data_IF_837650966562
#
_entry.id   IF_837650966562
#
_cell.length_a   1.000
_cell.length_b   1.000
_cell.length_c   1.000
_cell.angle_alpha   90.00
_cell.angle_beta   90.00
_cell.angle_gamma   90.00
#
_symmetry.space_group_name_H-M   'P 1'
#
loop_
_entity.id
_entity.type
_entity.pdbx_description
1 polymer ?
#
# COMPACT_ATOMS: atom_id res chain seq x y z
N UNK A 1 6.13 17.86 4.78
CA UNK A 1 6.47 18.41 6.65
C UNK A 1 6.77 17.67 7.79
N UNK A 2 7.70 17.59 8.15
CA UNK A 2 7.70 17.19 10.03
C UNK A 2 6.31 17.15 10.60
N UNK A 3 6.35 15.80 11.16
CA UNK A 3 5.20 15.81 12.16
C UNK A 3 4.74 17.01 13.60
N UNK A 4 6.23 17.39 13.89
CA UNK A 4 6.05 18.98 14.45
C UNK A 4 5.93 20.23 13.99
N UNK A 5 5.70 20.14 12.74
CA UNK A 5 5.22 21.58 12.01
C UNK A 5 3.87 21.26 11.80
N UNK A 6 3.31 20.21 11.77
CA UNK A 6 2.11 20.33 11.42
C UNK A 6 0.95 19.35 12.33
N UNK A 7 1.46 19.03 13.29
CA UNK A 7 0.86 18.93 14.63
C UNK A 7 0.08 17.51 14.22
N UNK A 8 0.57 16.78 13.10
CA UNK A 8 -0.23 15.67 13.01
C UNK A 8 1.01 14.21 13.54
N UNK A 9 0.49 13.78 14.25
CA UNK A 9 1.84 12.66 15.17
C UNK A 9 1.50 11.32 14.28
N UNK A 10 0.30 11.50 14.43
CA UNK A 10 0.00 10.02 14.37
C UNK A 10 -1.55 9.95 13.19
N UNK A 11 -1.17 9.28 11.95
CA UNK A 11 -2.22 9.65 10.33
C UNK A 11 -2.93 8.85 10.73
N UNK A 12 -4.05 9.36 10.35
CA UNK A 12 -5.43 8.47 10.42
C UNK A 12 -6.81 8.96 11.87
N UNK A 13 -5.60 9.77 12.90
CA UNK A 13 -6.16 10.13 14.36
C UNK A 13 -6.76 11.43 14.66
N UNK A 14 -5.94 11.88 13.58
CA UNK A 14 -6.57 13.93 13.87
C UNK A 14 -6.49 14.35 12.26
N UNK A 15 -7.38 15.33 12.30
CA UNK A 15 -8.18 15.83 10.90
C UNK A 15 -6.87 16.34 10.62
N UNK A 16 -7.10 17.01 9.22
CA UNK A 16 -5.75 17.42 8.85
C UNK A 16 -6.21 19.12 9.07
N UNK A 17 -4.48 19.32 9.20
CA UNK A 17 -4.88 21.08 9.71
C UNK A 17 -5.31 21.76 8.01
N UNK A 18 -5.73 23.01 8.75
CA UNK A 18 -6.03 23.59 7.30
C UNK A 18 -5.36 24.48 7.05
N UNK A 19 -3.77 24.94 7.98
CA UNK A 19 -3.35 25.43 7.57
C UNK A 19 -1.86 24.59 6.70
N UNK A 20 -2.00 23.67 6.49
CA UNK A 20 -1.23 22.38 5.07
C UNK A 20 -1.89 22.85 4.18
N UNK A 21 -1.04 22.54 2.96
CA UNK A 21 -1.66 22.37 1.61
C UNK A 21 -0.77 21.07 1.01
N UNK A 22 -1.69 20.52 0.52
CA UNK A 22 -1.11 19.61 -0.46
C UNK A 22 -0.45 19.86 -1.70
N UNK A 23 0.52 18.84 -2.57
CA UNK A 23 1.41 19.31 -3.41
C UNK A 23 0.26 19.46 -4.42
N UNK A 24 -0.93 18.76 -4.48
CA UNK A 24 -1.71 18.55 -5.70
C UNK A 24 -2.92 20.18 -5.62
N UNK A 25 -2.69 20.11 -4.60
CA UNK A 25 -3.68 21.53 -4.22
C UNK A 25 -2.62 22.38 -5.03
N UNK A 26 -1.26 22.37 -4.76
CA UNK A 26 -0.50 23.24 -5.48
C UNK A 26 -0.73 23.61 -7.31
N UNK A 27 -0.46 21.91 -7.42
CA UNK A 27 -0.22 21.40 -8.55
C UNK A 27 -1.48 22.04 -9.67
N UNK A 28 -2.66 21.93 -8.99
CA UNK A 28 -4.00 22.26 -9.21
C UNK A 28 -4.31 23.97 -9.64
N UNK A 29 -3.60 24.81 -8.69
CA UNK A 29 -3.62 25.81 -8.69
C UNK A 29 -2.40 25.94 -9.71
N UNK A 30 -1.51 25.88 -10.23
CA UNK A 30 -1.09 25.79 -11.45
C UNK A 30 -1.61 25.26 -12.55
N UNK A 31 -2.40 24.89 -12.49
CA UNK A 31 -3.51 24.48 -13.82
C UNK A 31 -3.22 22.61 -13.78
N UNK A 32 -2.64 22.21 -13.29
CA UNK A 32 -2.59 20.49 -13.65
C UNK A 32 -4.28 20.17 -13.51
N UNK A 33 -4.55 18.90 -14.05
CA UNK A 33 -5.95 18.37 -13.79
C UNK A 33 -5.23 16.91 -13.13
N UNK A 34 -5.73 16.87 -11.38
CA UNK A 34 -4.85 16.18 -10.72
C UNK A 34 -6.05 14.85 -10.40
N UNK A 35 -5.48 13.80 -10.45
CA UNK A 35 -6.07 12.55 -10.68
C UNK A 35 -5.82 11.47 -9.17
N UNK A 36 -6.38 11.25 -8.56
CA UNK A 36 -6.73 10.17 -7.41
C UNK A 36 -7.02 8.86 -8.06
N UNK A 37 -6.04 7.73 -7.90
CA UNK A 37 -7.01 6.31 -7.64
C UNK A 37 -6.54 5.75 -6.10
N UNK A 38 -7.36 4.87 -5.96
CA UNK A 38 -6.50 4.21 -4.32
C UNK A 38 -6.96 4.87 -3.63
N UNK A 39 -5.52 4.91 -2.52
CA UNK A 39 -5.97 4.76 -1.08
C UNK A 39 -5.30 6.82 -0.58
N UNK A 40 -5.96 6.96 -0.16
CA UNK A 40 -5.55 8.84 0.73
C UNK A 40 -6.08 8.52 2.09
N UNK A 41 -4.73 8.55 3.14
CA UNK A 41 -4.93 8.40 4.45
C UNK A 41 -4.92 9.36 5.50
N UNK A 42 -5.76 10.71 4.39
CA UNK A 42 -5.67 12.03 5.24
C UNK A 42 -6.38 11.60 6.60
N UNK A 43 -7.41 11.27 6.49
CA UNK A 43 -8.13 11.32 7.77
C UNK A 43 -7.89 9.60 8.37
N UNK A 44 -8.70 9.24 9.50
CA UNK A 44 -8.56 7.84 10.23
C UNK A 44 -9.92 6.88 9.30
N UNK A 45 -9.43 5.76 8.65
CA UNK A 45 -10.15 4.82 7.91
C UNK A 45 -11.36 4.35 9.14
N UNK A 46 -11.48 4.86 9.93
CA UNK A 46 -12.80 4.70 11.02
C UNK A 46 -13.79 6.29 10.98
N UNK A 47 -13.54 7.49 10.34
CA UNK A 47 -14.04 8.50 10.51
C UNK A 47 -14.31 8.83 9.02
N UNK A 48 -15.28 9.35 8.71
CA UNK A 48 -15.24 10.08 7.09
C UNK A 48 -15.18 11.77 7.72
N UNK A 49 -13.81 12.16 7.27
CA UNK A 49 -13.92 13.38 7.53
C UNK A 49 -14.07 13.91 6.44
N UNK A 50 -14.72 15.06 6.24
CA UNK A 50 -14.92 16.10 5.13
C UNK A 50 -13.45 16.29 4.08
N UNK A 51 -13.56 15.39 2.82
CA UNK A 51 -12.54 15.65 1.97
C UNK A 51 -12.27 17.24 1.92
N UNK A 52 -10.52 17.83 2.65
CA UNK A 52 -9.76 18.86 2.74
C UNK A 52 -10.40 19.46 0.69
N UNK A 53 -9.71 20.86 0.49
CA UNK A 53 -9.37 21.25 -1.08
C UNK A 53 -7.96 20.90 -0.82
N UNK A 54 -8.25 19.44 -1.45
CA UNK A 54 -6.84 18.77 -1.79
C UNK A 54 -6.38 18.66 -3.53
N UNK A 55 -6.71 19.04 -4.16
CA UNK A 55 -6.43 19.93 -5.94
C UNK A 55 -7.21 18.47 -6.38
N UNK A 56 -7.77 17.52 -6.16
CA UNK A 56 -8.07 16.27 -7.02
C UNK A 56 -9.24 16.14 -7.45
N UNK A 57 -9.77 16.72 -9.00
CA UNK A 57 -10.68 17.07 -10.03
C UNK A 57 -11.23 15.38 -10.05
N UNK A 58 -10.72 14.21 -10.23
CA UNK A 58 -10.82 12.93 -10.68
C UNK A 58 -10.56 12.52 -9.09
N UNK A 59 -11.16 11.63 -8.51
CA UNK A 59 -11.41 11.00 -7.24
C UNK A 59 -11.69 9.79 -7.17
N UNK A 60 -10.98 8.64 -7.43
CA UNK A 60 -11.42 7.49 -7.03
C UNK A 60 -10.94 6.80 -6.19
N UNK A 61 -11.55 6.48 -4.90
CA UNK A 61 -11.12 6.55 -3.89
C UNK A 61 -11.62 5.01 -3.07
N UNK A 62 -10.62 4.06 -2.66
CA UNK A 62 -10.31 2.94 -1.88
C UNK A 62 -9.36 3.08 -0.66
N UNK A 63 -10.32 3.17 0.33
CA UNK A 63 -9.01 3.05 1.68
C UNK A 63 -9.16 1.53 1.81
N UNK A 64 -9.35 0.28 1.33
CA UNK A 64 -9.65 -0.87 2.23
C UNK A 64 -10.30 -1.10 0.94
N UNK A 65 -9.80 -2.30 0.48
CA UNK A 65 -10.29 -3.27 -0.50
C UNK A 65 -11.62 -4.33 0.17
N UNK A 66 -11.37 -4.77 1.00
CA UNK A 66 -12.02 -5.63 1.70
C UNK A 66 -13.40 -5.36 2.22
N UNK A 67 -13.50 -3.85 3.09
CA UNK A 67 -14.62 -3.59 3.49
C UNK A 67 -14.54 -2.11 3.20
N UNK A 68 -16.32 -1.57 2.99
CA UNK A 68 -16.71 -0.29 3.20
C UNK A 68 -17.53 0.22 4.02
N UNK A 69 -16.77 1.50 4.91
CA UNK A 69 -17.73 1.39 6.20
C UNK A 69 -18.57 2.49 6.01
N UNK A 70 -19.22 3.38 4.65
CA UNK A 70 -20.00 3.90 4.25
C UNK A 70 -20.50 3.33 3.14
N UNK A 71 -21.69 3.27 2.86
CA UNK A 71 -22.41 2.56 1.80
C UNK A 71 -21.80 3.46 0.46
N UNK A 72 -21.54 3.15 -0.79
CA UNK A 72 -20.66 3.86 -1.77
C UNK A 72 -19.72 4.70 -1.73
N UNK A 73 -19.10 4.49 -0.93
CA UNK A 73 -18.18 5.39 -0.34
C UNK A 73 -16.49 4.63 -1.08
N UNK A 74 -16.69 3.79 -1.71
CA UNK A 74 -15.25 2.88 -2.26
C UNK A 74 -15.63 2.80 -3.64
N UNK A 75 -14.66 3.39 -4.62
CA UNK A 75 -14.80 3.32 -5.99
C UNK A 75 -14.41 2.33 -6.36
N UNK A 76 -13.77 1.11 -5.84
CA UNK A 76 -13.59 0.17 -6.36
C UNK A 76 -14.25 -1.25 -6.50
N UNK A 77 -15.65 -1.11 -4.86
CA UNK A 77 -16.91 -2.03 -4.76
C UNK A 77 -17.50 -1.69 -5.32
N UNK A 78 -17.51 -0.09 -6.05
CA UNK A 78 -18.62 0.40 -7.42
C UNK A 78 -18.20 -0.21 -8.64
N UNK A 79 -17.03 -0.17 -8.87
CA UNK A 79 -16.35 -1.07 -10.27
C UNK A 79 -16.37 -2.74 -10.24
N UNK A 80 -16.68 -3.13 -8.86
CA UNK A 80 -16.77 -4.28 -8.58
C UNK A 80 -18.35 -4.53 -9.10
N UNK A 81 -19.17 -3.89 -8.46
CA UNK A 81 -20.34 -3.65 -8.81
C UNK A 81 -21.14 -3.63 -10.39
N UNK A 82 -20.73 -2.86 -11.17
CA UNK A 82 -20.69 -2.20 -12.21
C UNK A 82 -20.01 -2.33 -13.28
N UNK A 83 -19.31 -2.26 -13.46
CA UNK A 83 -18.18 -3.19 -14.36
C UNK A 83 -17.89 -5.18 -14.50
N UNK A 84 -18.19 -5.49 -13.50
CA UNK A 84 -17.45 -7.02 -13.13
C UNK A 84 -19.18 -7.80 -12.76
N UNK A 85 -19.57 -7.16 -12.44
CA UNK A 85 -20.95 -7.90 -11.77
C UNK A 85 -20.67 -8.62 -10.89
N UNK A 86 -20.13 -8.21 -10.02
CA UNK A 86 -19.72 -8.82 -8.40
C UNK A 86 -20.12 -8.61 -7.22
N UNK A 87 -20.91 -8.99 -6.31
CA UNK A 87 -21.51 -8.58 -5.01
C UNK A 87 -19.74 -8.34 -4.40
N UNK A 88 -19.24 -7.68 -3.60
CA UNK A 88 -17.69 -7.65 -2.92
C UNK A 88 -17.93 -8.19 -1.60
N UNK A 89 -19.01 -8.09 -1.31
CA UNK A 89 -20.13 -8.58 0.21
C UNK A 89 -19.18 -10.39 0.21
N UNK A 90 -19.57 -10.86 -0.81
CA UNK A 90 -19.61 -12.72 -1.19
C UNK A 90 -17.97 -12.96 -1.59
N UNK A 91 -17.15 -11.98 -2.17
CA UNK A 91 -16.03 -11.71 -3.05
C UNK A 91 -14.71 -12.13 -1.25
N UNK A 92 -15.10 -10.72 -0.38
CA UNK A 92 -14.31 -10.94 0.30
C UNK A 92 -15.08 -11.36 1.52
N UNK A 93 -14.69 -13.38 2.20
CA UNK A 93 -14.88 -13.73 3.15
C UNK A 93 -14.79 -13.18 4.22
N UNK A 94 -15.76 -13.15 5.16
CA UNK A 94 -15.67 -12.54 6.51
C UNK A 94 -14.00 -13.16 7.37
N UNK A 95 -13.33 -14.17 6.66
CA UNK A 95 -12.67 -14.64 7.16
C UNK A 95 -11.62 -13.87 7.09
N UNK A 96 -11.17 -13.21 8.52
CA UNK A 96 -9.81 -12.12 9.30
C UNK A 96 -8.57 -12.90 9.25
N UNK A 97 -8.56 -13.85 8.01
CA UNK A 97 -6.73 -14.56 8.33
C UNK A 97 -5.78 -13.23 7.56
N UNK A 98 -4.68 -12.97 8.19
CA UNK A 98 -3.65 -11.73 7.66
C UNK A 98 -3.03 -12.83 6.15
N UNK A 99 -3.12 -14.01 6.40
CA UNK A 99 -1.98 -14.76 5.23
C UNK A 99 -3.28 -15.64 4.47
N UNK A 100 -3.83 -15.24 3.50
CA UNK A 100 -4.43 -16.37 2.61
C UNK A 100 -4.55 -15.92 0.92
N UNK A 101 -5.10 -16.95 -0.15
CA UNK A 101 -5.51 -16.76 -1.16
C UNK A 101 -6.53 -15.62 -1.35
N UNK A 102 -6.49 -14.39 -2.31
CA UNK A 102 -6.94 -13.52 -2.53
C UNK A 102 -7.87 -13.44 -4.03
N UNK A 103 -8.47 -12.93 -3.92
CA UNK A 103 -9.28 -12.94 -5.48
C UNK A 103 -8.97 -12.84 -6.64
N UNK A 104 -9.20 -13.45 -7.64
CA UNK A 104 -8.65 -13.50 -8.81
C UNK A 104 -8.33 -12.01 -9.64
N UNK A 105 -7.28 -11.90 -10.09
CA UNK A 105 -6.75 -10.48 -11.16
C UNK A 105 -7.57 -9.87 -11.29
N UNK A 106 -8.54 -10.79 -12.58
CA UNK A 106 -9.67 -9.75 -13.28
C UNK A 106 -10.59 -9.41 -11.97
N UNK A 107 -10.78 -9.43 -10.74
CA UNK A 107 -11.46 -8.75 -9.80
C UNK A 107 -10.32 -8.43 -8.96
N UNK A 108 -8.94 -8.06 -8.54
CA UNK A 108 -8.40 -7.68 -7.72
C UNK A 108 -8.26 -6.00 -8.23
N UNK A 109 -8.07 -5.25 -6.84
CA UNK A 109 -7.99 -3.99 -6.38
C UNK A 109 -6.79 -3.38 -7.22
N UNK A 110 -5.53 -3.92 -7.52
CA UNK A 110 -4.72 -3.23 -8.56
C UNK A 110 -5.18 -3.27 -9.85
N UNK A 111 -5.87 -4.01 -10.59
CA UNK A 111 -6.86 -3.95 -11.77
C UNK A 111 -7.55 -2.98 -11.87
N UNK A 112 -8.54 -2.90 -11.09
CA UNK A 112 -9.30 -1.63 -11.05
C UNK A 112 -8.36 -0.18 -10.82
N UNK A 113 -7.38 -0.41 -10.22
CA UNK A 113 -6.31 0.93 -10.12
C UNK A 113 -6.05 1.08 -11.69
N UNK A 114 -5.25 -0.12 -12.35
CA UNK A 114 -5.00 0.17 -13.37
C UNK A 114 -5.78 0.35 -14.55
N UNK A 115 -7.05 0.02 -14.69
CA UNK A 115 -7.83 0.02 -15.74
C UNK A 115 -8.88 1.84 -15.26
N UNK A 116 -8.36 2.36 -14.16
CA UNK A 116 -9.16 3.49 -13.93
C UNK A 116 -8.03 4.83 -14.36
N UNK A 117 -6.96 4.10 -13.63
CA UNK A 117 -5.93 5.15 -14.15
C UNK A 117 -5.07 5.52 -15.47
N UNK A 118 -5.91 4.41 -16.62
CA UNK A 118 -5.62 3.99 -17.65
C UNK A 118 -6.51 5.19 -18.18
N UNK A 119 -7.72 4.86 -18.08
CA UNK A 119 -9.01 5.73 -17.90
C UNK A 119 -8.84 7.05 -17.47
N UNK A 120 -8.25 7.55 -16.87
CA UNK A 120 -7.75 8.86 -16.39
C UNK A 120 -6.46 9.62 -17.63
N UNK A 121 -5.25 8.68 -17.45
CA UNK A 121 -4.32 8.96 -18.66
C UNK A 121 -5.12 9.64 -20.30
N UNK A 122 -6.00 8.76 -20.35
CA UNK A 122 -6.34 8.67 -21.74
C UNK A 122 -7.23 10.09 -22.30
N UNK A 123 -7.81 10.58 -20.96
CA UNK A 123 -8.81 11.88 -21.09
C UNK A 123 -8.11 12.54 -21.88
N UNK A 124 -8.58 13.48 -22.59
CA UNK A 124 -8.59 14.47 -23.68
C UNK A 124 -8.27 15.83 -22.83
N UNK A 125 -7.51 16.61 -23.06
CA UNK A 125 -6.77 17.90 -21.87
C UNK A 125 -6.50 18.66 -22.64
N UNK A 126 -6.44 20.08 -22.60
CA UNK A 126 -5.80 20.65 -23.28
C UNK A 126 -4.50 21.81 -22.31
N UNK A 127 -4.24 21.00 -21.22
CA UNK A 127 -3.01 21.22 -19.89
C UNK A 127 -2.59 20.03 -19.43
N UNK A 128 -1.81 20.14 -18.49
CA UNK A 128 -0.58 19.10 -18.36
C UNK A 128 -1.58 18.17 -16.90
N UNK A 129 -1.21 17.00 -16.64
CA UNK A 129 -2.19 16.36 -15.44
C UNK A 129 -1.00 15.56 -14.31
N UNK A 130 -1.72 15.15 -13.83
CA UNK A 130 -1.08 14.50 -12.13
C UNK A 130 -1.63 13.17 -11.74
N UNK A 131 -1.85 12.02 -11.81
CA UNK A 131 -1.76 10.87 -11.01
C UNK A 131 -1.44 10.66 -10.16
N UNK A 132 -1.67 11.08 -8.56
CA UNK A 132 -1.58 9.73 -7.67
C UNK A 132 -1.91 8.69 -7.45
N UNK A 133 -1.24 7.49 -7.82
CA UNK A 133 -1.90 6.08 -8.40
C UNK A 133 -1.26 5.47 -6.78
N UNK A 134 -2.31 4.92 -5.81
CA UNK A 134 -2.05 4.70 -4.78
C UNK A 134 -2.86 3.19 -4.14
N UNK A 135 -2.17 2.10 -5.08
CA UNK A 135 -2.62 0.55 -4.47
C UNK A 135 -2.74 0.55 -3.51
N UNK A 136 -4.00 -0.05 -2.60
CA UNK A 136 -3.63 -0.47 -1.51
C UNK A 136 -2.46 -1.84 -1.15
N UNK A 137 -2.01 -3.00 -1.72
CA UNK A 137 -1.09 -3.56 -1.68
C UNK A 137 0.31 -3.01 -1.87
N UNK A 138 1.01 -3.48 -1.38
CA UNK A 138 1.25 -5.00 -0.66
C UNK A 138 1.13 -4.79 0.81
N UNK A 139 -0.29 -4.20 0.86
CA UNK A 139 -0.61 -3.65 2.69
C UNK A 139 -1.42 -4.89 3.25
N UNK A 140 -1.01 -5.67 4.08
CA UNK A 140 -1.95 -6.91 4.65
C UNK A 140 -3.74 -6.48 4.50
N UNK A 141 -4.35 -7.61 4.48
CA UNK A 141 -3.71 -8.95 4.61
C UNK A 141 -3.10 -9.18 3.31
N UNK A 142 -2.33 -10.42 3.45
CA UNK A 142 -1.44 -10.54 2.36
C UNK A 142 -1.87 -11.96 1.70
N UNK A 143 -3.18 -11.29 0.72
CA UNK A 143 -3.71 -12.14 -0.27
C UNK A 143 -3.39 -11.69 -1.44
N UNK A 144 -2.66 -12.27 -2.23
CA UNK A 144 -2.16 -11.99 -3.23
C UNK A 144 -3.53 -12.73 -4.22
N UNK A 145 -3.67 -12.47 -5.81
CA UNK A 145 -4.12 -13.44 -6.54
C UNK A 145 -3.69 -14.44 -7.12
N UNK A 146 -4.32 -15.81 -7.08
CA UNK A 146 -4.00 -17.10 -7.19
C UNK A 146 -2.63 -17.62 -8.14
N UNK A 147 -2.81 -16.70 -9.17
CA UNK A 147 -2.13 -17.23 -10.44
C UNK A 147 -0.37 -16.06 -10.04
N UNK A 148 -0.13 -15.13 -9.38
CA UNK A 148 0.73 -14.77 -8.52
C UNK A 148 1.21 -15.79 -7.51
N UNK A 149 0.56 -16.09 -6.48
CA UNK A 149 0.86 -16.89 -5.50
C UNK A 149 1.48 -18.37 -5.60
N UNK A 150 0.75 -19.49 -6.59
CA UNK A 150 1.37 -20.12 -6.82
C UNK A 150 2.81 -20.44 -7.62
N UNK A 151 3.25 -19.02 -7.77
CA UNK A 151 4.62 -18.99 -8.13
C UNK A 151 6.01 -18.91 -7.25
N UNK A 152 5.30 -19.08 -6.04
CA UNK A 152 6.17 -18.62 -5.20
C UNK A 152 6.26 -19.94 -4.11
N UNK A 153 7.12 -20.87 -4.29
CA UNK A 153 7.32 -21.37 -3.26
C UNK A 153 8.01 -21.02 -1.82
N UNK A 154 7.51 -21.25 -0.85
CA UNK A 154 7.64 -20.81 0.17
C UNK A 154 9.21 -21.35 0.85
N UNK A 155 9.36 -22.20 0.85
CA UNK A 155 10.19 -23.02 1.29
C UNK A 155 11.86 -22.64 0.31
N UNK A 156 11.50 -22.20 -0.91
CA UNK A 156 12.55 -21.46 -1.94
C UNK A 156 12.99 -20.14 -1.46
N UNK A 157 12.85 -19.45 -0.55
CA UNK A 157 12.28 -18.16 -0.04
C UNK A 157 13.87 -17.92 0.86
N UNK A 158 14.27 -16.82 0.69
CA UNK A 158 15.22 -16.89 1.86
C UNK A 158 14.52 -16.51 3.54
N UNK A 159 14.93 -17.31 4.48
CA UNK A 159 14.35 -16.65 5.64
C UNK A 159 14.49 -15.28 6.29
N UNK A 160 13.61 -15.12 7.05
CA UNK A 160 12.85 -13.49 7.89
C UNK A 160 14.54 -13.66 8.47
N UNK A 161 15.17 -12.56 8.63
CA UNK A 161 16.41 -12.31 9.45
C UNK A 161 15.98 -11.72 11.12
N UNK A 162 16.35 -13.29 11.82
CA UNK A 162 15.87 -13.14 13.06
C UNK A 162 16.90 -13.87 14.26
N UNK A 163 17.23 -13.54 15.16
CA UNK A 163 17.80 -14.22 16.13
C UNK A 163 16.85 -14.58 17.34
N UNK A 164 17.38 -15.11 17.99
CA UNK A 164 16.77 -15.93 19.22
C UNK A 164 16.76 -14.27 20.51
N UNK A 165 17.94 -13.52 19.84
CA UNK A 165 18.27 -12.55 20.88
C UNK A 165 17.32 -10.96 20.41
N UNK A 166 16.44 -11.06 19.44
CA UNK A 166 15.96 -9.73 19.05
C UNK A 166 14.12 -10.19 19.91
N UNK A 167 13.68 -11.53 20.47
CA UNK A 167 12.52 -11.51 21.28
C UNK A 167 12.74 -10.71 22.83
N UNK A 168 14.18 -11.40 23.17
CA UNK A 168 15.04 -9.69 24.69
C UNK A 168 14.88 -9.12 24.46
N UNK A 169 15.48 -8.24 23.26
CA UNK A 169 15.66 -7.00 23.06
C UNK A 169 14.36 -6.20 22.34
N UNK A 170 13.32 -6.80 22.22
CA UNK A 170 11.96 -6.29 21.63
C UNK A 170 10.93 -6.08 23.20
N UNK A 171 11.13 -7.18 24.07
CA UNK A 171 10.78 -7.25 25.64
C UNK A 171 11.31 -5.49 26.34
N UNK A 172 12.36 -5.20 25.66
CA UNK A 172 12.79 -3.75 26.55
C UNK A 172 12.00 -2.53 25.87
N UNK A 173 10.82 -3.00 24.70
CA UNK A 173 10.26 -1.74 24.61
C UNK A 173 8.71 -2.09 24.54
N UNK A 174 8.25 -2.71 25.43
CA UNK A 174 6.72 -3.23 25.64
C UNK A 174 6.37 -2.65 26.47
N UNK A 175 6.88 -1.54 27.00
CA UNK A 175 5.87 0.25 27.70
C UNK A 175 5.95 1.17 26.52
N UNK A 176 6.18 0.70 25.92
CA UNK A 176 5.88 1.96 24.40
C UNK A 176 4.96 0.98 24.05
N UNK A 177 4.01 2.09 23.57
CA UNK A 177 2.49 1.52 23.49
C UNK A 177 2.26 1.16 21.79
N UNK A 178 3.10 1.73 21.18
CA UNK A 178 3.15 1.57 19.71
C UNK A 178 4.39 0.48 19.27
N UNK A 179 4.83 -0.09 20.20
CA UNK A 179 5.66 -1.20 20.06
C UNK A 179 5.64 -2.81 21.16
N UNK A 180 4.44 -2.71 21.46
CA UNK A 180 4.06 -3.56 22.37
C UNK A 180 4.03 -4.99 21.32
N UNK A 181 4.40 -4.98 20.10
CA UNK A 181 4.59 -6.02 19.34
C UNK A 181 5.72 -7.08 20.05
N UNK A 182 5.04 -8.57 20.11
CA UNK A 182 6.23 -9.18 20.76
C UNK A 182 6.79 -10.23 19.47
N UNK A 183 7.96 -10.07 19.67
CA UNK A 183 8.86 -11.05 18.81
C UNK A 183 8.72 -12.10 19.35
N UNK A 184 8.13 -13.10 17.63
CA UNK A 184 8.32 -14.43 18.16
C UNK A 184 8.82 -15.44 16.81
N UNK A 185 9.35 -16.52 16.49
CA UNK A 185 10.32 -16.95 16.12
C UNK A 185 9.51 -17.35 14.69
N UNK A 186 9.48 -16.56 12.98
CA UNK A 186 9.22 -16.72 11.99
C UNK A 186 9.09 -17.58 11.29
N UNK A 187 10.02 -18.72 12.35
CA UNK A 187 10.17 -19.67 11.01
C UNK A 187 9.97 -20.44 12.10
N UNK A 188 8.55 -21.33 12.24
CA UNK A 188 7.84 -22.66 12.81
C UNK A 188 7.64 -23.50 12.36
N UNK A 189 8.16 -24.96 12.94
CA UNK A 189 7.75 -26.11 12.18
C UNK A 189 6.38 -25.86 11.52
N UNK A 190 6.08 -26.67 10.67
CA UNK A 190 5.01 -26.88 10.01
C UNK A 190 3.59 -27.82 10.22
N UNK A 191 3.69 -28.13 11.74
CA UNK A 191 2.37 -28.88 12.32
C UNK A 191 1.52 -27.45 13.44
N UNK A 192 1.68 -26.53 13.24
CA UNK A 192 0.76 -25.61 14.34
C UNK A 192 -0.21 -24.92 12.91
N UNK A 193 -1.53 -25.37 12.63
CA UNK A 193 -2.42 -25.40 11.91
C UNK A 193 -2.90 -23.66 12.47
N UNK A 194 -2.05 -22.90 12.09
CA UNK A 194 -2.08 -21.89 12.63
C UNK A 194 -3.16 -20.64 11.61
N UNK A 195 -4.29 -20.82 12.18
CA UNK A 195 -5.84 -19.83 11.97
C UNK A 195 -5.32 -18.75 13.00
N UNK A 196 -4.83 -17.64 12.39
CA UNK A 196 -4.54 -16.41 13.26
C UNK A 196 -5.48 -15.36 12.47
N UNK A 197 -6.42 -15.58 13.10
CA UNK A 197 -7.43 -14.53 13.63
C UNK A 197 -6.77 -12.87 13.10
N UNK A 198 -6.86 -12.41 12.29
CA UNK A 198 -6.64 -10.84 12.19
C UNK A 198 -7.71 -10.46 13.54
N UNK A 199 -7.35 -9.51 14.60
CA UNK A 199 -7.65 -9.22 15.37
C UNK A 199 -7.95 -7.91 15.18
N UNK A 200 -8.13 -7.22 14.03
CA UNK A 200 -8.02 -5.53 13.40
C UNK A 200 -8.35 -4.84 14.74
N UNK A 201 -7.74 -4.46 15.18
CA UNK A 201 -7.82 -3.13 16.25
C UNK A 201 -7.29 -1.71 15.41
N UNK A 202 -9.10 -1.56 15.38
CA UNK A 202 -8.48 -0.44 14.22
C UNK A 202 -8.47 0.80 14.48
N UNK A 203 -7.39 0.92 15.90
CA UNK A 203 -7.30 2.46 16.44
C UNK A 203 -5.38 2.21 16.53
N UNK A 204 -4.73 1.11 16.74
CA UNK A 204 -3.45 1.12 18.02
C UNK A 204 -2.49 0.17 16.93
N UNK A 205 -2.27 0.08 15.52
CA UNK A 205 -1.66 -0.76 14.88
C UNK A 205 -2.16 -2.03 15.04
N UNK A 206 -2.49 -3.07 13.30
CA UNK A 206 -2.16 -4.18 13.75
C UNK A 206 -2.06 -4.74 15.32
N UNK A 207 -2.61 -5.55 16.36
CA UNK A 207 -2.05 -6.91 16.76
C UNK A 207 -1.54 -7.56 15.63
N UNK A 208 -0.12 -8.11 15.38
CA UNK A 208 0.08 -9.22 14.88
C UNK A 208 -0.07 -10.32 15.80
N UNK A 209 -0.70 -11.66 15.04
CA UNK A 209 -0.66 -12.75 15.87
C UNK A 209 0.08 -13.11 16.38
N UNK A 210 0.37 -14.57 17.71
CA UNK A 210 0.88 -14.47 18.75
C UNK A 210 2.19 -15.11 18.02
N UNK A 211 1.46 -15.74 16.74
CA UNK A 211 2.79 -16.73 16.09
C UNK A 211 2.32 -16.49 14.37
N UNK A 212 2.99 -16.36 13.29
CA UNK A 212 3.00 -16.60 12.07
C UNK A 212 3.79 -17.30 11.27
N UNK A 213 3.96 -17.20 10.22
CA UNK A 213 4.46 -17.69 9.36
C UNK A 213 4.98 -16.92 8.09
N UNK A 214 6.45 -16.35 8.79
CA UNK A 214 6.86 -15.70 8.21
C UNK A 214 7.90 -16.10 6.59
N UNK A 215 8.16 -17.15 6.29
CA UNK A 215 8.05 -17.67 4.92
C UNK A 215 6.71 -17.75 4.03
N UNK A 216 5.73 -18.26 4.49
CA UNK A 216 4.19 -18.32 4.01
C UNK A 216 4.10 -16.47 3.34
N UNK A 217 4.11 -15.26 5.12
CA UNK A 217 4.01 -13.81 4.30
C UNK A 217 4.73 -13.49 3.27
N UNK A 218 6.23 -13.98 3.39
CA UNK A 218 7.22 -13.54 2.04
C UNK A 218 6.61 -13.81 0.87
N UNK A 219 6.02 -15.09 0.84
CA UNK A 219 5.65 -15.62 -0.42
C UNK A 219 4.94 -14.88 -0.99
N UNK A 220 3.44 -14.79 -0.29
CA UNK A 220 2.41 -13.83 -0.69
C UNK A 220 2.74 -12.24 -1.17
N UNK A 221 3.50 -11.92 0.05
CA UNK A 221 4.55 -10.63 -0.02
C UNK A 221 5.25 -10.28 -1.49
N UNK A 222 5.57 -11.42 -1.85
CA UNK A 222 6.25 -11.43 -3.40
C UNK A 222 5.85 -11.52 -4.57
N UNK A 223 4.14 -12.18 -4.41
CA UNK A 223 3.35 -12.45 -4.99
C UNK A 223 2.56 -11.04 -5.31
N UNK A 224 2.53 -10.54 -4.20
CA UNK A 224 1.83 -8.99 -4.51
C UNK A 224 2.37 -8.37 -4.94
N UNK A 225 4.14 -7.96 -5.11
CA UNK A 225 5.06 -6.78 -5.50
C UNK A 225 4.65 -7.67 -7.19
N UNK A 226 4.90 -8.28 -7.29
CA UNK A 226 4.67 -9.37 -9.10
C UNK A 226 3.64 -8.76 -9.97
N UNK A 227 2.62 -8.65 -8.88
CA UNK A 227 1.11 -8.27 -9.40
C UNK A 227 1.31 -6.61 -9.49
N UNK A 228 1.89 -5.67 -8.90
CA UNK A 228 2.21 -4.59 -8.98
C UNK A 228 2.71 -4.44 -9.59
N UNK A 229 3.87 -5.01 -10.09
CA UNK A 229 4.83 -4.61 -11.62
C UNK A 229 4.12 -4.96 -12.71
N UNK A 230 3.18 -5.86 -13.09
CA UNK A 230 2.93 -5.99 -14.30
C UNK A 230 1.62 -5.47 -14.51
N UNK A 231 1.20 -4.78 -13.38
CA UNK A 231 0.04 -3.94 -13.56
C UNK A 231 0.41 -2.14 -13.92
N UNK A 232 1.72 -2.01 -13.18
CA UNK A 232 2.22 -0.82 -13.28
C UNK A 232 2.68 -0.77 -14.85
N UNK A 233 3.43 -2.15 -15.16
CA UNK A 233 4.12 -2.21 -17.09
C UNK A 233 2.47 -2.20 -18.28
N UNK A 234 1.32 -2.36 -17.74
CA UNK A 234 0.47 -2.22 -18.32
C UNK A 234 -0.15 -0.55 -18.38
N UNK A 235 0.28 0.26 -17.72
CA UNK A 235 0.15 1.66 -17.58
C UNK A 235 1.42 2.36 -18.26
N UNK A 236 2.65 1.69 -18.81
CA UNK A 236 3.62 2.16 -19.13
C UNK A 236 3.57 1.73 -20.53
N UNK A 237 2.97 0.58 -21.13
CA UNK A 237 2.61 0.39 -21.91
C UNK A 237 1.13 1.23 -23.19
N UNK A 238 0.29 1.81 -21.82
CA UNK A 238 -0.52 2.71 -22.35
C UNK A 238 0.29 4.25 -22.80
N UNK A 239 1.46 4.50 -21.75
CA UNK A 239 1.62 5.89 -22.09
C UNK A 239 3.09 5.59 -23.38
N UNK A 240 3.50 4.62 -23.61
CA UNK A 240 4.33 4.50 -24.76
C UNK A 240 3.39 4.41 -25.87
N UNK A 241 1.81 3.38 -25.69
CA UNK A 241 1.17 3.60 -27.08
C UNK A 241 0.64 5.22 -27.05
N UNK A 242 0.28 5.58 -26.31
CA UNK A 242 -0.27 7.22 -26.73
C UNK A 242 0.62 7.95 -27.03
N UNK A 243 1.74 8.15 -26.48
CA UNK A 243 3.28 8.98 -27.16
C UNK A 243 3.42 10.01 -25.54
N UNK A 244 2.92 9.44 -24.83
CA UNK A 244 2.66 9.93 -23.76
C UNK A 244 4.10 10.07 -22.81
N UNK A 245 4.62 8.85 -22.67
CA UNK A 245 6.07 8.11 -21.58
C UNK A 245 7.11 9.38 -21.95
N UNK A 246 7.43 10.28 -23.35
CA UNK A 246 8.77 11.15 -23.24
C UNK A 246 8.59 12.06 -22.41
N UNK A 247 6.95 12.20 -22.48
CA UNK A 247 6.89 13.88 -21.89
C UNK A 247 5.99 13.65 -20.12
N UNK A 248 6.72 12.32 -19.32
CA UNK A 248 5.56 12.18 -18.47
C UNK A 248 6.85 12.02 -17.39
N UNK A 249 6.76 12.82 -16.87
CA UNK A 249 7.42 12.40 -15.11
C UNK A 249 6.67 10.99 -14.17
N UNK A 250 7.35 10.01 -14.45
CA UNK A 250 7.07 8.85 -13.06
C UNK A 250 8.20 8.95 -12.09
N UNK A 251 7.39 8.72 -10.94
CA UNK A 251 7.97 8.51 -9.19
C UNK A 251 7.95 7.34 -9.00
N UNK A 252 8.45 6.32 -8.76
CA UNK A 252 7.73 5.08 -8.51
C UNK A 252 8.26 5.04 -6.54
N UNK A 253 7.24 5.00 -5.60
CA UNK A 253 7.93 4.70 -4.41
C UNK A 253 6.44 4.46 -3.54
N UNK A 254 7.20 4.12 -2.05
CA UNK A 254 6.12 3.58 -1.14
C UNK A 254 6.61 4.03 -0.07
N UNK A 255 5.28 4.83 0.79
CA UNK A 255 4.72 5.05 1.86
C UNK A 255 6.18 4.46 3.23
N UNK A 256 6.31 3.59 3.29
CA UNK A 256 6.88 2.96 4.17
C UNK A 256 7.43 1.36 3.69
N UNK A 257 7.93 0.27 4.28
CA UNK A 257 8.15 -1.24 3.68
C UNK A 257 7.23 -1.97 4.70
N UNK A 258 8.03 -3.36 5.48
CA UNK A 258 6.82 -4.38 5.88
C UNK A 258 8.24 -5.20 6.41
N UNK A 259 7.81 -5.61 7.50
CA UNK A 259 8.97 -6.34 8.26
C UNK A 259 9.28 -7.98 8.06
N UNK A 260 7.57 -8.77 7.70
CA UNK A 260 7.97 -9.61 6.89
C UNK A 260 8.71 -10.74 7.51
N UNK A 261 8.39 -10.61 8.84
CA UNK A 261 9.16 -11.69 10.24
C UNK A 261 10.69 -11.56 10.64
N UNK A 262 11.14 -10.45 9.71
CA UNK A 262 12.72 -9.79 10.30
C UNK A 262 12.25 -9.27 12.12
N UNK A 263 13.59 -9.49 12.68
CA UNK A 263 13.54 -9.47 14.05
C UNK A 263 12.22 -10.26 15.01
N UNK A 264 11.64 -11.57 13.75
CA UNK A 264 10.15 -11.89 14.53
C UNK A 264 8.93 -11.17 14.89
N UNK A 265 9.05 -10.25 13.69
CA UNK A 265 8.00 -9.24 13.99
C UNK A 265 7.68 -8.93 12.11
N UNK A 266 6.29 -8.94 12.42
CA UNK A 266 5.27 -8.37 11.05
C UNK A 266 4.61 -7.14 11.33
N UNK A 267 4.48 -6.62 9.78
CA UNK A 267 3.48 -5.29 10.03
C UNK A 267 4.82 -4.28 9.90
N UNK A 268 4.13 -3.25 10.74
CA UNK A 268 5.04 -1.84 10.64
C UNK A 268 4.55 -1.63 11.72
N UNK A 269 4.95 0.10 12.16
CA UNK A 269 4.78 0.67 13.64
C UNK A 269 6.13 1.69 13.69
N UNK A 270 5.47 2.43 15.26
CA UNK A 270 6.75 3.26 15.38
C UNK A 270 8.66 2.68 15.63
N UNK A 271 9.30 2.08 14.68
CA UNK A 271 10.43 1.30 14.30
C UNK A 271 11.26 1.73 13.07
N UNK A 272 12.22 1.60 13.17
CA UNK A 272 13.47 2.20 12.34
C UNK A 272 14.60 1.21 11.73
N UNK A 273 13.50 -0.39 11.67
CA UNK A 273 14.40 -1.45 11.33
C UNK A 273 14.61 -0.46 10.01
N UNK A 274 15.66 -1.44 8.80
CA UNK A 274 16.04 -0.91 7.32
C UNK A 274 15.04 -1.82 6.43
N UNK A 275 14.18 -2.82 6.92
CA UNK A 275 13.10 -2.61 5.91
C UNK A 275 11.54 -2.36 6.00
N UNK A 276 11.60 -1.72 6.65
CA UNK A 276 10.54 -0.45 7.07
C UNK A 276 10.75 0.86 6.61
N UNK A 277 12.02 1.34 6.18
CA UNK A 277 12.47 2.86 6.26
C UNK A 277 13.49 2.78 5.09
N UNK A 278 13.72 2.30 4.04
CA UNK A 278 14.74 1.65 2.95
C UNK A 278 13.55 1.59 2.07
N UNK A 279 12.76 2.23 1.36
CA UNK A 279 12.01 2.32 0.62
C UNK A 279 12.23 2.68 -0.76
N UNK A 280 12.26 1.94 -1.75
CA UNK A 280 12.37 2.46 -3.38
C UNK A 280 11.64 3.73 -3.88
N UNK A 281 12.94 4.50 -4.27
CA UNK A 281 12.50 5.39 -5.08
C UNK A 281 13.20 5.73 -6.43
N UNK A 282 12.61 5.71 -7.33
CA UNK A 282 12.64 5.98 -9.32
C UNK A 282 12.14 6.86 -9.38
N UNK A 283 12.95 8.10 -10.02
CA UNK A 283 12.75 8.86 -10.68
C UNK A 283 12.42 8.44 -12.08
N UNK A 284 11.98 8.01 -13.17
CA UNK A 284 12.19 8.33 -14.67
C UNK A 284 11.06 9.65 -15.43
N UNK A 285 12.44 10.04 -15.95
CA UNK A 285 11.44 11.06 -17.41
C UNK A 285 12.99 10.94 -18.57
N UNK A 286 12.15 10.05 -19.45
CA UNK A 286 13.37 9.54 -20.72
C UNK A 286 13.86 10.77 -21.49
N UNK A 287 13.19 12.12 -21.71
CA UNK A 287 13.53 13.08 -22.01
C UNK A 287 14.75 13.77 -21.58
N UNK A 288 14.80 13.98 -20.54
CA UNK A 288 15.46 14.60 -19.69
C UNK A 288 16.31 13.42 -18.83
N UNK A 289 16.09 12.61 -17.57
CA UNK A 289 16.86 12.03 -17.25
C UNK A 289 17.98 10.95 -17.77
N UNK A 290 19.15 10.90 -17.40
CA UNK A 290 20.09 9.85 -17.92
C UNK A 290 20.15 8.46 -17.26
N UNK A 291 19.42 7.48 -17.87
CA UNK A 291 18.79 6.11 -18.03
C UNK A 291 20.16 5.43 -17.01
N UNK A 292 20.11 4.38 -16.20
CA UNK A 292 21.29 3.58 -15.06
C UNK A 292 21.82 4.61 -14.49
N UNK A 293 21.15 5.75 -13.84
CA UNK A 293 21.87 6.64 -12.73
C UNK A 293 21.35 6.30 -11.58
N UNK A 294 22.59 5.47 -10.01
CA UNK A 294 21.88 5.76 -8.94
C UNK A 294 22.82 6.19 -8.58
N UNK A 295 21.97 6.92 -7.75
CA UNK A 295 22.60 8.73 -6.64
C UNK A 295 22.12 7.67 -5.09
N UNK A 296 22.95 8.12 -4.48
CA UNK A 296 23.68 8.03 -2.71
C UNK A 296 22.98 8.92 -2.00
N UNK A 297 22.76 9.66 -2.63
CA UNK A 297 22.04 11.33 -1.76
C UNK A 297 20.71 10.53 -0.69
N UNK A 298 21.03 11.24 0.30
CA UNK A 298 20.12 10.93 1.22
C UNK A 298 18.42 11.58 0.69
N UNK A 299 17.37 11.27 1.05
CA UNK A 299 15.84 11.57 0.30
C UNK A 299 15.05 11.06 1.83
N UNK A 300 14.27 11.88 2.17
CA UNK A 300 12.80 11.61 3.29
C UNK A 300 11.65 12.10 2.64
N UNK A 301 10.51 11.52 2.82
CA UNK A 301 9.09 11.78 2.55
C UNK A 301 8.44 12.40 3.56
N UNK A 302 8.54 14.11 3.20
CA UNK A 302 8.51 14.92 4.11
C UNK A 302 7.44 15.79 3.12
#
# INVERSE_FOLDING_TARGET
RYPAAHQVYRNGNAFFPKSEVLITKLLADARYDCGLVGKLHLSSASKLEKRPDDGYRFFEWCQNPSWEKVPNSNSYWKWLREKKNQNPINLFSKNKEYLKVGVPSEFHQLTWCTETAISFINQKRKGPWMLSLNPFDPHPPFDPPPEFLKKYNPKNLPPPLFKNSDILRQKQFSSVRSQKLRSVNPVLDNNINLKIKDNGDEGTGSRPPEYFDGLGIKAAYYAMIENIDHQFGLILDNLKKNNQIENTIIIFTSDHGELLGDHGLIYKGCKFFEGLIHVPLIFSWPKKYKKNVISNALVESI
#
